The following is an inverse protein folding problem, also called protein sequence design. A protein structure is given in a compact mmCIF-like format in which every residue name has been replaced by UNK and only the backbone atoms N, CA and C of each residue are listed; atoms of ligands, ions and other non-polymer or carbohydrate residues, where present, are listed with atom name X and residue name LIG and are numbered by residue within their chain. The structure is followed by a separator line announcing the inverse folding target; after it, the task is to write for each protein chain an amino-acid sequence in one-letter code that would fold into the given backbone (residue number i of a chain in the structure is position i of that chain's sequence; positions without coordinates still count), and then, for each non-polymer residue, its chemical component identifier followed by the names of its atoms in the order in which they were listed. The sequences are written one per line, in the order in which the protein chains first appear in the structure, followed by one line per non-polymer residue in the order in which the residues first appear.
data_IF_256558889920
#
_entry.id   IF_256558889920
#
_cell.length_a   1.000
_cell.length_b   1.000
_cell.length_c   1.000
_cell.angle_alpha   90.00
_cell.angle_beta   90.00
_cell.angle_gamma   90.00
#
_symmetry.space_group_name_H-M   'P 1'
#
loop_
_entity.id
_entity.type
_entity.pdbx_description
1 polymer ?
#
# COMPACT_ATOMS: atom_id res chain seq x y z
N UNK A 1 -78.16 -23.55 -41.25
CA UNK A 1 -76.53 -23.61 -41.84
C UNK A 1 -75.77 -22.92 -41.49
N UNK A 2 -74.64 -22.91 -40.56
CA UNK A 2 -73.64 -22.35 -40.18
C UNK A 2 -72.39 -22.81 -40.52
N UNK A 3 -71.87 -22.37 -41.23
CA UNK A 3 -70.39 -22.66 -41.58
C UNK A 3 -69.36 -22.33 -40.44
N UNK A 4 -68.67 -23.73 -39.91
CA UNK A 4 -67.63 -23.09 -38.87
C UNK A 4 -66.06 -23.02 -39.52
N UNK A 5 -65.69 -22.19 -39.78
CA UNK A 5 -64.39 -21.62 -40.57
C UNK A 5 -63.35 -21.95 -39.29
N UNK A 6 -62.36 -23.25 -39.43
CA UNK A 6 -61.53 -23.37 -38.66
C UNK A 6 -59.83 -22.81 -39.09
N UNK A 7 -59.45 -21.85 -38.35
CA UNK A 7 -58.51 -21.17 -38.90
C UNK A 7 -57.09 -22.32 -37.91
N UNK A 8 -56.06 -22.70 -38.49
CA UNK A 8 -55.16 -23.13 -38.14
C UNK A 8 -53.68 -22.07 -38.06
N UNK A 9 -53.01 -22.16 -36.55
CA UNK A 9 -51.98 -21.09 -36.31
C UNK A 9 -50.95 -21.95 -36.76
N UNK A 10 -50.14 -21.89 -37.46
CA UNK A 10 -48.68 -22.52 -37.73
C UNK A 10 -47.73 -21.36 -36.72
N UNK A 11 -47.10 -22.09 -35.88
CA UNK A 11 -46.27 -21.41 -34.63
C UNK A 11 -44.59 -21.67 -35.13
N UNK A 12 -44.13 -21.06 -36.37
CA UNK A 12 -42.70 -20.85 -36.43
C UNK A 12 -41.67 -20.53 -35.28
N UNK A 13 -41.35 -22.02 -34.91
CA UNK A 13 -39.99 -21.41 -33.71
C UNK A 13 -38.98 -20.99 -34.38
N UNK A 14 -38.55 -20.13 -34.67
CA UNK A 14 -36.92 -19.32 -34.60
C UNK A 14 -36.22 -19.63 -33.41
N UNK A 15 -34.99 -20.91 -34.12
CA UNK A 15 -33.66 -21.06 -33.59
C UNK A 15 -32.75 -19.84 -33.37
N UNK A 16 -32.64 -19.27 -32.56
CA UNK A 16 -31.50 -18.37 -32.40
C UNK A 16 -29.90 -19.07 -32.00
N UNK A 17 -29.13 -19.69 -32.70
CA UNK A 17 -28.12 -19.41 -32.58
C UNK A 17 -26.84 -18.72 -32.00
N UNK A 18 -27.12 -18.95 -30.65
CA UNK A 18 -26.07 -17.79 -30.00
C UNK A 18 -24.43 -18.18 -30.32
N UNK A 19 -24.49 -17.57 -31.16
CA UNK A 19 -22.55 -18.15 -31.69
C UNK A 19 -21.81 -17.43 -30.14
N UNK A 20 -21.09 -18.03 -29.46
CA UNK A 20 -20.31 -17.59 -28.28
C UNK A 20 -19.14 -17.32 -29.10
N UNK A 21 -18.47 -16.18 -29.20
CA UNK A 21 -17.51 -15.55 -29.49
C UNK A 21 -16.60 -16.29 -28.83
N UNK A 22 -15.43 -16.80 -29.32
CA UNK A 22 -14.10 -17.13 -28.72
C UNK A 22 -13.45 -16.02 -28.09
N UNK A 23 -13.68 -16.50 -26.94
CA UNK A 23 -12.03 -15.50 -25.87
C UNK A 23 -11.00 -15.35 -26.40
N UNK A 24 -10.40 -13.93 -26.29
CA UNK A 24 -9.56 -13.76 -27.37
C UNK A 24 -8.27 -13.80 -25.91
N UNK A 25 -6.88 -14.34 -26.80
CA UNK A 25 -6.02 -14.82 -26.14
C UNK A 25 -5.51 -13.98 -24.81
N UNK A 26 -6.06 -12.74 -24.54
CA UNK A 26 -5.73 -12.14 -23.69
C UNK A 26 -6.25 -12.11 -22.63
N UNK A 27 -7.21 -13.18 -22.28
CA UNK A 27 -7.72 -13.21 -20.68
C UNK A 27 -7.07 -14.58 -19.97
N UNK A 28 -6.24 -15.16 -20.51
CA UNK A 28 -5.95 -16.14 -19.36
C UNK A 28 -4.66 -15.67 -18.53
N UNK A 29 -4.89 -15.96 -17.16
CA UNK A 29 -3.80 -15.73 -16.29
C UNK A 29 -2.43 -16.13 -16.83
N UNK A 30 -1.58 -15.17 -16.71
CA UNK A 30 0.11 -15.29 -16.84
C UNK A 30 0.48 -15.88 -16.32
N UNK A 31 1.21 -17.24 -16.38
CA UNK A 31 2.05 -18.08 -15.41
C UNK A 31 2.31 -16.99 -14.98
N UNK A 32 2.63 -17.33 -13.63
CA UNK A 32 3.32 -15.95 -12.40
C UNK A 32 4.60 -16.68 -12.13
N UNK A 33 6.03 -16.50 -13.06
CA UNK A 33 6.81 -17.00 -12.14
C UNK A 33 7.44 -17.05 -10.73
N UNK A 34 7.78 -18.39 -10.06
CA UNK A 34 7.73 -18.39 -8.63
C UNK A 34 8.76 -17.08 -8.06
N UNK A 35 9.93 -16.47 -8.67
CA UNK A 35 10.17 -15.21 -8.20
C UNK A 35 10.63 -14.48 -9.43
N UNK A 36 10.54 -13.29 -9.31
CA UNK A 36 10.85 -11.71 -10.05
C UNK A 36 11.88 -11.15 -9.44
N UNK A 37 13.44 -10.95 -9.82
CA UNK A 37 14.32 -10.24 -9.49
C UNK A 37 14.22 -8.88 -9.25
N UNK A 38 14.73 -7.90 -8.48
CA UNK A 38 14.23 -6.49 -9.20
C UNK A 38 15.63 -5.96 -9.17
N UNK A 39 16.74 -6.55 -8.86
CA UNK A 39 18.50 -6.11 -9.50
C UNK A 39 19.11 -5.65 -8.03
N UNK A 40 20.26 -5.25 -7.89
CA UNK A 40 21.07 -5.07 -6.94
C UNK A 40 21.32 -3.54 -7.57
N UNK A 41 20.93 -2.90 -6.12
CA UNK A 41 21.30 -1.39 -5.82
C UNK A 41 22.05 -0.48 -5.15
N UNK A 42 22.92 0.74 -5.12
CA UNK A 42 23.50 1.26 -3.90
C UNK A 42 22.49 2.30 -2.96
N UNK A 43 20.91 2.11 -3.88
CA UNK A 43 20.34 3.30 -3.19
C UNK A 43 19.05 2.50 -2.33
N UNK A 44 19.39 1.79 -0.81
CA UNK A 44 19.09 1.35 0.08
C UNK A 44 18.32 0.55 -0.05
N UNK A 45 17.79 -0.07 1.14
CA UNK A 45 16.73 -1.46 1.16
C UNK A 45 15.49 -1.26 -0.48
N UNK A 46 14.99 -2.41 -0.50
CA UNK A 46 13.66 -2.54 -1.22
C UNK A 46 12.51 -2.45 -0.01
N UNK A 47 11.46 -1.22 -0.30
CA UNK A 47 10.96 -0.79 0.14
C UNK A 47 9.30 -1.43 0.27
N UNK A 48 9.11 -1.37 -1.62
CA UNK A 48 7.80 -1.74 -1.53
C UNK A 48 7.47 -2.42 -2.81
N UNK A 49 6.40 -3.02 -3.71
CA UNK A 49 6.69 -3.71 -4.96
C UNK A 49 4.95 -3.19 -5.41
N UNK A 50 5.04 -3.31 -6.85
CA UNK A 50 3.31 -3.03 -7.35
C UNK A 50 3.76 -3.99 -8.63
N UNK A 51 2.62 -4.21 -9.17
CA UNK A 51 2.60 -5.03 -10.65
C UNK A 51 1.46 -4.89 -11.62
N UNK A 52 1.66 -4.67 -13.32
CA UNK A 52 1.25 -4.54 -13.98
C UNK A 52 1.16 -6.00 -14.56
N UNK A 53 0.21 -6.89 -13.92
CA UNK A 53 0.14 -8.16 -14.39
C UNK A 53 -0.79 -8.36 -16.21
N UNK A 54 -1.04 -7.43 -16.15
CA UNK A 54 -2.11 -7.25 -17.98
C UNK A 54 -0.60 -7.23 -18.68
N UNK A 55 0.31 -6.28 -18.88
CA UNK A 55 1.64 -6.13 -19.42
C UNK A 55 2.57 -6.87 -19.05
N UNK A 56 2.60 -7.36 -17.78
CA UNK A 56 3.77 -8.46 -17.36
C UNK A 56 5.40 -8.18 -17.10
N UNK A 57 5.06 -6.77 -16.17
CA UNK A 57 5.80 -5.67 -15.48
C UNK A 57 5.53 -5.52 -14.01
N UNK A 58 6.95 -5.39 -13.33
CA UNK A 58 7.05 -5.56 -11.75
C UNK A 58 7.56 -4.03 -11.76
N UNK A 59 7.45 -3.73 -10.22
CA UNK A 59 7.89 -2.32 -9.75
C UNK A 59 8.30 -2.55 -8.70
N UNK A 60 9.78 -2.35 -8.33
CA UNK A 60 10.54 -2.62 -7.38
C UNK A 60 10.78 -0.54 -6.86
N UNK A 61 10.59 -0.45 -5.68
CA UNK A 61 10.80 1.12 -4.62
C UNK A 61 12.12 0.28 -3.74
N UNK A 62 13.29 0.94 -4.30
CA UNK A 62 14.32 1.67 -3.34
C UNK A 62 14.34 2.64 -2.47
N UNK A 63 14.73 2.87 -1.41
CA UNK A 63 14.72 4.37 -0.90
C UNK A 63 14.74 5.42 -2.03
N UNK A 64 15.81 5.73 -2.79
CA UNK A 64 15.49 6.74 -4.01
C UNK A 64 15.63 6.30 -5.17
N UNK A 65 14.89 5.30 -5.56
CA UNK A 65 15.00 4.54 -6.61
C UNK A 65 13.76 4.10 -7.24
N UNK A 66 13.45 4.07 -8.30
CA UNK A 66 12.01 3.00 -8.58
C UNK A 66 12.52 2.09 -9.85
N UNK A 67 12.59 0.95 -10.01
CA UNK A 67 12.94 -0.19 -11.02
C UNK A 67 11.69 -0.98 -11.50
N UNK A 68 12.00 -0.95 -13.03
CA UNK A 68 11.16 -1.46 -13.69
C UNK A 68 11.51 -2.81 -14.46
N UNK A 69 11.28 -3.94 -14.25
CA UNK A 69 11.43 -4.85 -14.55
C UNK A 69 10.47 -5.72 -15.31
N UNK A 70 10.95 -6.88 -16.41
CA UNK A 70 9.67 -7.54 -17.03
C UNK A 70 9.14 -8.59 -16.02
N UNK A 71 8.71 -9.57 -15.87
CA UNK A 71 8.38 -10.60 -15.14
C UNK A 71 9.71 -11.99 -14.68
N UNK A 72 10.56 -11.46 -16.07
CA UNK A 72 11.82 -12.47 -16.11
C UNK A 72 13.21 -11.86 -14.99
N UNK A 73 12.45 -10.72 -15.03
CA UNK A 73 13.69 -9.87 -13.85
C UNK A 73 14.54 -9.14 -14.76
N UNK A 74 14.14 -9.41 -16.00
CA UNK A 74 14.98 -8.16 -16.97
C UNK A 74 14.68 -6.39 -16.84
N UNK A 75 15.39 -5.69 -16.40
CA UNK A 75 15.43 -4.27 -16.58
C UNK A 75 15.01 -3.66 -17.62
N UNK A 76 13.56 -2.91 -17.40
CA UNK A 76 13.22 -2.20 -18.89
C UNK A 76 13.55 -1.04 -18.18
N UNK A 77 13.49 -0.44 -17.23
CA UNK A 77 13.72 0.90 -17.00
C UNK A 77 13.98 1.17 -15.08
N UNK A 78 14.43 2.83 -15.28
CA UNK A 78 14.55 3.19 -13.75
C UNK A 78 14.11 4.55 -14.21
N UNK A 79 14.02 4.72 -12.36
CA UNK A 79 13.54 6.59 -12.12
C UNK A 79 14.79 6.68 -10.76
N UNK A 80 15.31 7.92 -10.98
CA UNK A 80 15.98 8.42 -9.87
C UNK A 80 15.64 10.16 -9.85
N UNK A 81 17.24 10.27 -9.38
CA UNK A 81 16.96 11.88 -9.00
C UNK A 81 15.75 12.66 -8.22
N UNK A 82 15.63 11.97 -7.30
CA UNK A 82 14.82 12.30 -5.79
C UNK A 82 15.66 11.95 -4.62
N UNK A 83 15.93 12.71 -3.52
CA UNK A 83 16.96 12.13 -2.24
C UNK A 83 16.02 11.73 -1.50
N UNK A 84 14.59 12.17 -1.89
CA UNK A 84 13.41 11.45 -0.47
C UNK A 84 12.94 9.98 -0.66
N UNK A 85 12.84 9.83 0.52
CA UNK A 85 12.23 8.02 0.67
C UNK A 85 10.90 8.16 0.30
N UNK A 86 11.25 6.97 -0.80
CA UNK A 86 10.04 6.27 -1.62
C UNK A 86 9.91 5.31 -0.90
N UNK A 87 8.41 4.53 -0.28
CA UNK A 87 8.31 3.87 0.42
C UNK A 87 7.77 2.60 -0.48
N UNK A 88 6.48 2.28 -0.20
CA UNK A 88 5.21 1.38 -0.73
C UNK A 88 4.77 1.95 -2.12
N UNK A 89 4.68 0.56 -2.40
CA UNK A 89 4.04 0.88 -3.98
C UNK A 89 2.51 0.43 -3.99
N UNK A 90 1.83 0.57 -5.01
CA UNK A 90 0.42 0.02 -5.51
C UNK A 90 0.27 0.77 -7.34
N UNK A 91 -0.51 -0.29 -7.72
CA UNK A 91 -0.78 -0.40 -9.14
C UNK A 91 -2.40 0.32 -9.47
N UNK A 92 -2.32 1.15 -10.09
CA UNK A 92 -3.53 1.88 -9.83
C UNK A 92 -4.06 0.97 -11.43
N UNK A 93 -5.17 0.21 -11.45
CA UNK A 93 -5.46 -0.61 -12.47
C UNK A 93 -6.49 0.24 -13.14
N UNK A 94 -7.31 1.70 -12.96
CA UNK A 94 -7.73 2.31 -13.46
C UNK A 94 -7.18 3.12 -14.34
N UNK A 95 -6.05 3.64 -14.33
CA UNK A 95 -5.31 4.66 -15.08
C UNK A 95 -3.97 4.04 -14.99
N UNK A 96 -3.62 2.73 -14.90
CA UNK A 96 -2.46 2.52 -15.29
C UNK A 96 -1.03 3.05 -14.83
N UNK A 97 -1.27 3.50 -13.42
CA UNK A 97 -0.17 4.09 -13.08
C UNK A 97 0.35 3.64 -11.98
N UNK A 98 1.84 3.86 -11.55
CA UNK A 98 1.96 3.36 -9.75
C UNK A 98 2.09 4.52 -9.17
N UNK A 99 1.57 4.12 -8.00
CA UNK A 99 1.55 5.46 -7.00
C UNK A 99 2.46 4.87 -5.52
N UNK A 100 3.07 5.74 -4.92
CA UNK A 100 3.95 5.65 -4.34
C UNK A 100 3.54 6.37 -2.74
N UNK A 101 4.64 6.26 -1.68
CA UNK A 101 4.64 7.24 -0.83
C UNK A 101 6.02 8.03 -1.21
N UNK A 102 5.75 9.26 -1.15
CA UNK A 102 7.54 10.20 -1.31
C UNK A 102 7.46 10.93 0.28
N UNK A 103 8.40 10.39 1.02
CA UNK A 103 8.52 11.82 2.13
C UNK A 103 10.04 12.62 2.11
N UNK A 104 9.94 13.75 2.71
CA UNK A 104 11.19 14.44 2.45
C UNK A 104 10.95 15.29 4.06
N UNK A 105 11.48 14.69 5.15
CA UNK A 105 11.10 14.92 6.87
C UNK A 105 11.66 15.87 7.15
N UNK A 106 12.94 16.25 6.26
CA UNK A 106 13.75 17.46 6.72
C UNK A 106 12.84 18.35 6.35
N UNK A 107 12.10 18.93 5.40
CA UNK A 107 11.28 19.73 4.54
C UNK A 107 9.99 20.04 5.30
N UNK A 108 10.01 18.61 5.91
CA UNK A 108 8.16 18.96 6.31
C UNK A 108 7.44 18.43 4.86
N UNK A 109 7.47 17.68 4.21
CA UNK A 109 7.21 17.80 2.84
C UNK A 109 6.76 16.04 3.10
N UNK A 110 5.45 15.79 2.84
CA UNK A 110 5.09 13.83 1.88
C UNK A 110 3.80 14.25 1.13
N UNK A 111 4.15 13.09 0.40
CA UNK A 111 3.48 13.19 -1.02
C UNK A 111 3.27 11.79 -1.24
N UNK A 112 1.90 11.47 -2.49
CA UNK A 112 1.96 10.51 -3.16
C UNK A 112 2.80 10.53 -4.44
N UNK A 113 3.82 9.85 -4.86
CA UNK A 113 4.68 10.24 -5.87
C UNK A 113 3.62 9.20 -7.21
N UNK A 114 2.82 9.80 -8.33
CA UNK A 114 2.56 8.95 -9.29
C UNK A 114 3.56 8.37 -10.44
N UNK A 115 3.69 7.77 -10.70
CA UNK A 115 4.58 7.41 -11.51
C UNK A 115 3.87 7.06 -13.40
N UNK A 116 4.23 7.92 -14.82
CA UNK A 116 3.70 7.36 -15.14
C UNK A 116 4.66 6.03 -16.29
N UNK A 117 4.27 4.67 -15.93
CA UNK A 117 5.34 3.75 -15.94
C UNK A 117 4.91 3.26 -17.43
N UNK A 118 4.28 3.57 -18.18
CA UNK A 118 4.55 3.19 -19.65
C UNK A 118 5.72 4.03 -20.60
N UNK A 119 5.50 5.55 -19.61
CA UNK A 119 6.93 6.29 -20.17
C UNK A 119 8.18 5.80 -19.33
N UNK A 120 8.28 4.92 -19.04
CA UNK A 120 9.78 4.49 -18.08
C UNK A 120 9.82 3.56 -18.82
N UNK A 121 11.05 3.97 -20.22
CA UNK A 121 11.31 2.77 -21.08
C UNK A 121 13.41 2.81 -20.90
N UNK A 122 13.81 3.11 -20.26
CA UNK A 122 15.25 3.90 -20.26
C UNK A 122 15.74 3.58 -18.40
N UNK A 123 17.08 3.03 -18.53
CA UNK A 123 17.39 3.04 -17.04
C UNK A 123 17.83 4.67 -16.64
N UNK A 124 17.74 5.10 -15.44
CA UNK A 124 18.43 6.01 -15.16
C UNK A 124 17.65 7.34 -15.51
N UNK A 125 16.43 7.54 -15.92
CA UNK A 125 15.60 8.34 -15.96
C UNK A 125 15.15 9.27 -14.91
N UNK A 126 15.38 10.67 -14.62
CA UNK A 126 15.14 11.65 -13.65
C UNK A 126 13.79 12.38 -13.50
N UNK A 127 13.70 12.33 -12.27
CA UNK A 127 12.03 12.31 -11.82
C UNK A 127 11.64 13.45 -11.96
N UNK A 128 12.85 15.09 -11.82
CA UNK A 128 12.34 15.85 -11.50
C UNK A 128 12.46 16.78 -13.27
N UNK A 129 12.86 15.86 -14.30
CA UNK A 129 13.18 16.62 -15.82
C UNK A 129 11.95 15.80 -16.84
N UNK A 130 12.35 14.43 -16.72
CA UNK A 130 11.71 13.69 -17.42
C UNK A 130 9.95 13.51 -17.25
N UNK A 131 9.52 14.46 -16.41
CA UNK A 131 7.95 13.88 -16.76
C UNK A 131 7.39 13.02 -16.46
N UNK A 132 8.03 11.75 -16.27
CA UNK A 132 7.13 11.00 -15.69
C UNK A 132 6.59 10.73 -14.10
N UNK A 133 7.12 11.35 -13.02
CA UNK A 133 6.87 11.78 -12.15
C UNK A 133 5.90 12.56 -11.76
N UNK A 134 4.48 12.84 -11.37
CA UNK A 134 3.59 13.73 -10.97
C UNK A 134 3.69 13.55 -8.97
N UNK A 135 3.84 14.88 -8.31
CA UNK A 135 3.44 14.29 -6.67
C UNK A 135 1.95 14.86 -6.26
N UNK A 136 1.66 14.65 -5.07
CA UNK A 136 0.37 15.19 -4.89
C UNK A 136 0.43 15.16 -3.08
N UNK A 137 0.86 16.36 -2.83
CA UNK A 137 0.78 16.80 -1.23
C UNK A 137 0.03 16.17 -0.22
N UNK A 138 0.31 15.67 0.78
CA UNK A 138 -0.66 15.17 1.94
C UNK A 138 -0.86 15.99 3.51
N UNK A 139 -1.43 17.36 3.45
CA UNK A 139 -1.50 17.81 4.22
C UNK A 139 -1.91 17.43 5.60
N UNK A 140 -2.50 16.46 5.36
CA UNK A 140 -3.19 15.78 6.43
C UNK A 140 -1.91 15.20 7.51
N UNK A 141 -1.03 14.36 6.88
CA UNK A 141 0.23 13.90 6.92
C UNK A 141 0.93 14.55 8.34
N UNK A 142 1.70 16.30 7.22
CA UNK A 142 2.27 17.45 7.41
C UNK A 142 1.19 17.88 8.70
N UNK A 143 0.24 18.18 8.88
CA UNK A 143 -0.35 18.65 10.53
C UNK A 143 -0.57 17.79 11.75
N UNK A 144 -0.07 16.47 10.98
CA UNK A 144 0.42 15.38 12.71
C UNK A 144 1.37 15.80 12.66
N UNK A 145 2.41 15.32 11.38
CA UNK A 145 3.98 14.93 11.67
C UNK A 145 4.42 16.52 12.51
N UNK A 146 4.30 17.91 12.14
CA UNK A 146 4.57 19.13 12.59
C UNK A 146 3.84 19.14 14.26
N UNK A 147 3.11 18.49 14.46
CA UNK A 147 1.78 18.77 15.34
C UNK A 147 2.73 19.05 16.73
N UNK A 148 3.04 20.76 17.41
CA UNK A 148 3.31 20.81 18.78
C UNK A 148 2.45 20.19 20.04
N UNK A 149 2.42 19.03 20.23
CA UNK A 149 1.71 18.13 20.90
C UNK A 149 1.93 18.41 22.60
N UNK A 150 3.22 19.36 22.94
CA UNK A 150 3.43 19.69 24.19
C UNK A 150 3.31 20.76 24.59
N UNK A 151 2.45 22.10 23.42
CA UNK A 151 2.47 23.37 23.44
C UNK A 151 3.21 24.31 23.83
N UNK A 152 4.43 24.13 23.46
CA UNK A 152 5.85 25.03 23.95
C UNK A 152 5.89 25.79 22.99
N UNK A 153 5.26 26.14 21.89
CA UNK A 153 5.51 26.71 20.67
C UNK A 153 6.86 26.56 19.76
N UNK A 154 6.97 25.27 19.68
CA UNK A 154 7.94 24.91 18.99
C UNK A 154 7.72 23.85 18.25
N UNK A 155 8.52 23.09 17.31
CA UNK A 155 8.59 21.81 16.71
C UNK A 155 9.84 21.55 16.58
N UNK A 156 10.28 20.11 17.78
CA UNK A 156 11.66 19.63 17.54
C UNK A 156 11.84 18.95 16.29
N UNK A 157 11.26 18.86 15.21
CA UNK A 157 11.98 18.59 14.01
C UNK A 157 11.80 17.01 14.08
N UNK A 158 12.55 15.98 13.57
CA UNK A 158 12.32 14.70 12.88
C UNK A 158 13.13 13.64 14.15
N UNK A 159 12.63 13.92 15.55
CA UNK A 159 12.66 13.36 16.42
C UNK A 159 11.69 13.02 17.07
N UNK A 160 12.38 11.32 17.38
CA UNK A 160 11.25 10.32 17.93
C UNK A 160 10.47 10.53 19.40
N UNK A 161 12.12 11.39 20.03
CA UNK A 161 12.11 11.08 21.91
C UNK A 161 11.30 12.25 22.17
N UNK A 162 10.41 12.85 21.16
CA UNK A 162 9.73 14.24 22.01
C UNK A 162 8.11 13.99 22.09
N UNK A 163 7.53 14.44 23.02
CA UNK A 163 5.89 14.28 23.01
C UNK A 163 5.07 15.64 21.59
N UNK A 164 5.49 15.72 20.60
CA UNK A 164 5.45 16.44 19.26
C UNK A 164 5.25 15.09 18.12
N UNK A 165 4.89 15.00 17.35
CA UNK A 165 4.51 14.37 16.15
C UNK A 165 3.28 13.03 16.64
N UNK A 166 1.62 14.04 16.04
CA UNK A 166 0.60 13.34 16.67
C UNK A 166 0.64 12.16 16.62
N UNK A 167 -0.14 11.50 17.54
CA UNK A 167 0.09 9.77 16.87
C UNK A 167 1.35 8.87 17.10
N UNK A 168 2.32 10.03 17.21
CA UNK A 168 4.13 9.66 16.93
C UNK A 168 3.93 9.55 15.43
N UNK A 169 3.48 9.96 14.66
CA UNK A 169 3.64 10.36 13.41
C UNK A 169 5.04 10.83 12.70
N UNK A 170 5.82 9.70 12.15
CA UNK A 170 7.10 10.23 11.94
C UNK A 170 7.36 9.93 9.62
N UNK A 171 5.49 10.22 9.42
CA UNK A 171 5.90 10.43 8.31
C UNK A 171 4.88 9.09 7.64
N UNK A 172 4.73 8.91 6.20
CA UNK A 172 4.62 7.92 5.50
C UNK A 172 4.99 6.69 5.13
N UNK A 173 4.49 5.40 4.85
CA UNK A 173 5.05 4.03 3.99
C UNK A 173 4.17 3.76 3.45
N UNK A 174 2.98 2.83 3.75
CA UNK A 174 2.36 1.80 3.06
C UNK A 174 1.40 2.71 2.54
N UNK A 175 1.18 2.08 1.43
CA UNK A 175 0.19 2.20 0.12
C UNK A 175 -0.50 1.08 -0.31
N UNK A 176 -2.21 1.24 -0.50
CA UNK A 176 -2.79 0.70 -1.36
C UNK A 176 -4.25 1.18 -2.10
N UNK A 177 -4.53 0.70 -2.57
CA UNK A 177 -5.36 1.08 -3.84
C UNK A 177 -6.97 -0.35 -3.21
N UNK A 178 -7.88 0.28 -2.73
CA UNK A 178 -9.06 -1.12 -2.11
C UNK A 178 -10.32 -0.05 -1.81
N UNK A 179 -11.17 -0.64 -1.41
CA UNK A 179 -12.75 -0.08 -0.67
C UNK A 179 -12.46 0.80 0.31
N UNK A 180 -13.49 1.39 0.48
CA UNK A 180 -13.85 2.18 2.14
C UNK A 180 -14.33 1.01 3.11
N UNK A 181 -13.07 1.10 3.86
CA UNK A 181 -13.34 0.39 5.15
C UNK A 181 -14.98 0.21 5.55
N UNK A 182 -14.71 -0.75 5.77
CA UNK A 182 -16.55 -1.41 6.20
C UNK A 182 -17.38 -2.10 5.20
N UNK A 183 -16.52 -1.86 3.67
CA UNK A 183 -16.85 -2.60 2.38
C UNK A 183 -16.25 -3.81 1.86
N UNK A 184 -16.12 -4.51 1.74
CA UNK A 184 -15.21 -5.52 1.16
C UNK A 184 -15.02 -5.12 -0.67
N UNK A 185 -16.16 -4.33 -0.89
CA UNK A 185 -16.04 -4.21 -2.50
C UNK A 185 -16.51 -2.78 -2.74
N UNK A 186 -16.65 -2.01 -4.02
CA UNK A 186 -16.59 -0.83 -3.91
C UNK A 186 -16.06 0.21 -5.02
N UNK A 187 -15.94 1.72 -4.72
CA UNK A 187 -14.79 1.80 -5.12
C UNK A 187 -13.69 1.93 -4.79
N UNK A 188 -13.09 1.93 -5.72
CA UNK A 188 -11.57 2.20 -5.07
C UNK A 188 -10.60 3.21 -4.87
N UNK A 189 -10.55 3.40 -3.44
CA UNK A 189 -9.51 4.66 -2.54
C UNK A 189 -8.19 4.43 -2.79
N UNK A 190 -7.34 5.30 -2.80
CA UNK A 190 -5.63 5.27 -2.10
C UNK A 190 -5.97 5.28 -0.23
N UNK A 191 -5.35 4.59 0.20
CA UNK A 191 -5.07 4.39 1.36
C UNK A 191 -3.74 4.49 1.90
N UNK A 192 -3.57 5.69 2.95
CA UNK A 192 -2.03 5.84 2.95
C UNK A 192 -1.71 5.60 4.68
N UNK A 193 -1.05 4.42 5.01
CA UNK A 193 -0.83 4.62 6.07
C UNK A 193 0.80 5.35 6.79
N UNK A 194 0.33 6.00 8.21
CA UNK A 194 1.39 6.85 8.83
C UNK A 194 2.51 5.78 9.12
N UNK A 195 3.94 5.92 8.59
CA UNK A 195 5.06 5.97 9.87
C UNK A 195 5.16 6.31 10.78
N UNK A 196 5.59 5.28 11.97
CA UNK A 196 5.01 5.63 13.31
C UNK A 196 6.42 5.33 14.40
N UNK A 197 7.10 6.61 15.54
CA UNK A 197 8.21 6.04 16.10
C UNK A 197 7.98 5.34 16.78
N UNK A 198 9.26 4.44 17.11
CA UNK A 198 9.42 3.49 17.88
C UNK A 198 9.21 3.76 19.43
N UNK A 199 9.12 4.72 19.68
CA UNK A 199 9.21 5.55 21.02
C UNK A 199 8.18 4.31 22.30
N UNK A 200 9.22 3.69 22.95
CA UNK A 200 8.53 2.77 24.12
C UNK A 200 7.74 3.80 25.10
N UNK A 201 8.39 5.00 25.49
CA UNK A 201 7.63 5.92 26.19
C UNK A 201 6.48 6.52 25.93
N UNK A 202 6.38 6.97 24.51
CA UNK A 202 5.17 7.25 23.94
C UNK A 202 3.90 6.57 24.66
N UNK A 203 2.57 7.08 24.95
CA UNK A 203 1.46 6.22 25.39
C UNK A 203 0.41 6.39 23.83
N UNK A 204 0.77 7.06 23.14
CA UNK A 204 -0.36 7.85 22.40
C UNK A 204 0.21 7.37 20.35
N UNK A 205 1.20 6.44 20.29
CA UNK A 205 1.39 5.82 19.43
C UNK A 205 1.46 4.41 19.25
N UNK A 206 0.10 4.18 19.82
CA UNK A 206 -0.50 2.47 19.97
C UNK A 206 -1.23 1.97 18.73
N UNK A 207 -1.46 2.57 17.74
CA UNK A 207 -2.46 2.85 16.79
C UNK A 207 -1.82 3.08 15.57
N UNK A 208 -1.84 2.00 14.67
CA UNK A 208 -1.74 2.08 13.08
C UNK A 208 -2.60 3.07 12.17
N UNK A 209 -2.13 4.61 12.01
CA UNK A 209 -2.99 5.32 11.51
C UNK A 209 -3.23 5.46 9.77
N UNK A 210 -4.50 4.68 9.11
CA UNK A 210 -5.10 5.00 7.61
C UNK A 210 -5.45 6.21 7.59
N UNK A 211 -5.21 6.68 6.13
CA UNK A 211 -5.72 7.61 5.38
C UNK A 211 -6.36 7.52 4.40
N UNK A 212 -7.77 7.59 4.19
CA UNK A 212 -8.06 7.70 2.96
C UNK A 212 -8.76 8.48 2.48
N UNK A 213 -8.02 8.70 0.55
CA UNK A 213 -8.32 9.99 -0.38
C UNK A 213 -9.24 9.06 -1.51
N UNK A 214 -10.33 9.60 -1.96
CA UNK A 214 -10.72 9.40 -3.44
C UNK A 214 -10.00 10.47 -4.32
N UNK A 215 -9.17 9.76 -4.76
CA UNK A 215 -8.34 10.10 -5.80
C UNK A 215 -9.14 10.65 -7.70
N UNK A 216 -9.99 10.47 -7.64
CA UNK A 216 -10.57 11.01 -8.99
C UNK A 216 -10.38 12.06 -9.11
N UNK A 217 -10.18 13.44 -8.02
CA UNK A 217 -10.10 14.73 -8.41
C UNK A 217 -8.78 15.21 -8.66
N UNK A 218 -7.82 14.23 -8.37
CA UNK A 218 -5.90 14.37 -8.12
C UNK A 218 -5.75 15.06 -9.11
N UNK A 219 -5.92 15.02 -10.53
CA UNK A 219 -5.08 15.43 -11.55
C UNK A 219 -5.23 16.95 -11.51
N UNK A 220 -5.84 17.93 -10.80
CA UNK A 220 -5.69 19.23 -10.41
C UNK A 220 -4.61 19.45 -9.20
N UNK A 221 -4.54 18.42 -8.41
CA UNK A 221 -3.28 18.84 -7.83
C UNK A 221 -1.76 18.46 -8.08
N UNK A 222 -1.76 17.51 -9.14
CA UNK A 222 -0.59 16.90 -9.63
C UNK A 222 0.50 18.20 -9.97
N UNK A 223 1.63 17.99 -9.38
CA UNK A 223 2.45 19.03 -10.10
C UNK A 223 3.94 17.76 -10.01
N UNK A 224 4.88 18.41 -11.09
CA UNK A 224 5.86 18.28 -11.33
C UNK A 224 6.63 17.66 -9.91
N UNK A 225 7.49 17.29 -9.69
CA UNK A 225 8.54 16.77 -8.29
C UNK A 225 9.90 17.99 -8.63
N UNK A 226 9.80 18.77 -7.62
CA UNK A 226 10.96 20.05 -7.27
C UNK A 226 11.42 19.81 -5.85
N UNK A 227 13.08 19.08 -6.14
CA UNK A 227 13.14 19.33 -4.80
C UNK A 227 13.45 20.62 -4.24
N UNK A 228 13.60 21.65 -4.79
CA UNK A 228 14.41 22.55 -4.54
C UNK A 228 12.92 24.14 -4.32
N UNK A 229 12.04 23.45 -4.85
CA UNK A 229 10.28 24.18 -4.27
C UNK A 229 9.77 23.24 -3.99
N UNK A 230 9.76 22.91 -3.13
CA UNK A 230 8.19 21.56 -2.78
C UNK A 230 7.31 22.64 -3.17
N UNK A 231 6.22 22.18 -3.56
CA UNK A 231 5.06 22.52 -3.46
C UNK A 231 4.54 21.94 -2.27
N UNK A 232 2.67 22.59 -2.40
CA UNK A 232 2.17 22.24 -1.52
C UNK A 232 0.41 21.73 -1.65
N UNK A 233 0.95 21.20 -3.30
CA UNK A 233 -0.60 21.15 -3.91
C UNK A 233 -0.74 19.72 -3.74
N UNK A 234 -2.30 19.87 -2.89
CA UNK A 234 -3.17 18.40 -2.60
C UNK A 234 -4.20 18.58 -2.13
N UNK A 235 -5.12 17.65 -1.40
CA UNK A 235 -6.35 17.78 -0.68
C UNK A 235 -6.21 18.30 0.37
N UNK A 236 -6.78 19.63 0.69
CA UNK A 236 -7.25 20.16 1.90
C UNK A 236 -7.61 19.19 3.20
N UNK A 237 -8.08 18.01 2.59
CA UNK A 237 -8.91 16.93 3.93
C UNK A 237 -8.81 16.05 3.20
N UNK A 238 -8.57 14.69 4.43
CA UNK A 238 -8.49 13.56 3.86
C UNK A 238 -9.94 13.20 4.11
N UNK A 239 -10.49 12.23 3.00
CA UNK A 239 -11.80 11.66 3.24
C UNK A 239 -12.39 10.97 4.60
N UNK A 240 -11.09 9.72 4.80
CA UNK A 240 -11.47 9.37 6.28
C UNK A 240 -10.04 9.13 7.38
N UNK A 241 -10.06 9.10 7.94
CA UNK A 241 -8.73 8.99 9.03
C UNK A 241 -9.53 7.64 10.29
N UNK A 242 -8.70 6.64 10.24
CA UNK A 242 -8.75 5.72 10.50
C UNK A 242 -7.83 5.12 11.63
N UNK A 243 -8.39 4.34 12.92
CA UNK A 243 -6.98 3.69 13.75
C UNK A 243 -7.08 2.47 13.76
N UNK A 244 -5.86 1.61 13.83
CA UNK A 244 -6.18 0.12 14.21
C UNK A 244 -5.02 -0.06 15.19
N UNK A 245 -5.83 -0.32 16.42
CA UNK A 245 -5.21 -1.04 17.49
C UNK A 245 -4.02 -2.24 17.73
N UNK A 246 -2.95 -2.18 17.82
CA UNK A 246 -1.86 -3.01 16.89
C UNK A 246 -0.51 -3.03 18.47
N UNK A 247 -0.76 -1.66 19.35
CA UNK A 247 1.01 -1.31 19.82
C UNK A 247 1.69 -0.41 19.00
N UNK A 248 2.82 -0.24 19.68
CA UNK A 248 3.12 0.52 18.64
C UNK A 248 4.20 -0.37 17.49
N UNK A 249 4.80 0.54 16.47
CA UNK A 249 5.12 -0.27 15.47
C UNK A 249 6.81 0.40 15.58
N UNK A 250 7.89 -0.19 14.48
CA UNK A 250 8.85 0.60 14.14
C UNK A 250 8.89 1.17 12.76
N UNK A 251 8.64 2.43 13.03
CA UNK A 251 8.21 3.29 11.37
C UNK A 251 6.72 2.58 10.65
N UNK A 252 5.60 2.13 11.48
CA UNK A 252 4.27 1.85 10.88
C UNK A 252 4.09 0.83 10.16
N UNK A 253 3.17 1.14 9.72
CA UNK A 253 2.95 0.10 8.01
C UNK A 253 3.74 0.10 7.08
N UNK A 254 4.91 -0.24 6.94
CA UNK A 254 5.77 -0.46 6.17
C UNK A 254 5.30 -0.74 4.76
N UNK A 255 4.37 -2.08 4.45
CA UNK A 255 4.08 -2.64 3.23
C UNK A 255 2.06 -2.34 3.25
N UNK A 256 1.54 -1.82 3.12
CA UNK A 256 0.11 -1.87 2.80
C UNK A 256 -0.60 -2.64 1.96
N UNK A 257 -1.33 -3.80 2.01
CA UNK A 257 -2.24 -4.15 0.60
C UNK A 257 -3.93 -4.88 0.99
N UNK A 258 -4.66 -4.00 0.20
CA UNK A 258 -5.49 -4.63 0.12
C UNK A 258 -6.31 -5.82 -0.45
N UNK A 259 -6.35 -6.88 -0.40
CA UNK A 259 -6.55 -8.47 -0.64
C UNK A 259 -7.91 -8.56 -1.02
N UNK A 260 -8.67 -8.76 -1.97
CA UNK A 260 -9.70 -9.33 -3.04
C UNK A 260 -10.62 -10.85 -2.67
N UNK A 261 -9.41 -11.68 -2.22
CA UNK A 261 -9.82 -12.91 -1.91
C UNK A 261 -10.02 -13.41 -0.71
N UNK A 262 -9.78 -12.24 0.51
CA UNK A 262 -10.20 -12.15 1.93
C UNK A 262 -10.66 -11.03 2.15
N UNK A 263 -10.76 -10.20 1.07
CA UNK A 263 -11.44 -9.05 1.57
C UNK A 263 -11.39 -7.79 2.65
N UNK A 264 -9.83 -8.31 2.98
CA UNK A 264 -9.11 -7.67 3.81
C UNK A 264 -8.01 -6.94 3.93
N UNK A 265 -7.41 -6.23 5.09
CA UNK A 265 -5.99 -4.91 4.74
C UNK A 265 -4.81 -5.69 5.15
N UNK A 266 -4.31 -5.96 4.26
CA UNK A 266 -2.76 -6.71 5.13
C UNK A 266 -1.72 -5.73 5.26
N UNK A 267 -1.21 -5.97 6.33
CA UNK A 267 0.08 -4.69 7.19
C UNK A 267 0.78 -5.48 6.92
N UNK A 268 2.15 -5.01 6.63
CA UNK A 268 3.51 -5.84 7.04
C UNK A 268 4.08 -4.39 7.73
N UNK A 269 4.60 -4.62 8.65
CA UNK A 269 5.73 -4.01 10.02
C UNK A 269 6.30 -4.41 10.40
N UNK A 270 7.54 -3.50 10.22
CA UNK A 270 8.51 -3.98 11.86
C UNK A 270 8.09 -3.99 13.19
N UNK A 271 8.60 -5.02 13.31
CA UNK A 271 7.94 -5.14 15.12
C UNK A 271 8.18 -4.28 15.93
N UNK A 272 7.57 -3.74 16.84
CA UNK A 272 7.14 -2.85 18.03
C UNK A 272 8.24 -3.37 19.01
N UNK A 273 8.57 -2.55 20.75
CA UNK A 273 9.44 -3.22 21.05
C UNK A 273 9.01 -2.91 22.30
N UNK A 274 7.46 -2.21 22.75
CA UNK A 274 6.97 -2.52 23.70
C UNK A 274 6.50 -3.44 24.44
N UNK A 275 6.86 -3.81 26.09
CA UNK A 275 6.60 -5.67 26.65
C UNK A 275 5.59 -5.52 27.23
N UNK A 276 4.70 -5.01 27.02
CA UNK A 276 3.35 -5.22 26.90
C UNK A 276 2.41 -5.46 25.82
N UNK A 277 2.73 -5.42 24.57
CA UNK A 277 2.05 -6.03 23.22
C UNK A 277 3.02 -7.37 22.85
N UNK A 278 2.42 -8.29 21.64
CA UNK A 278 2.87 -9.08 21.33
C UNK A 278 3.62 -8.87 20.17
N UNK A 279 3.77 -7.65 20.02
CA UNK A 279 4.87 -7.36 18.82
C UNK A 279 4.81 -7.97 17.53
N UNK A 280 3.43 -8.25 17.25
CA UNK A 280 3.68 -9.03 15.67
C UNK A 280 4.34 -8.32 14.58
N UNK A 281 5.08 -8.61 13.67
CA UNK A 281 5.41 -8.17 12.17
C UNK A 281 4.12 -8.01 10.93
N UNK A 282 3.23 -8.76 11.88
CA UNK A 282 2.05 -8.64 9.96
C UNK A 282 0.52 -8.66 10.92
N UNK A 283 -0.20 -7.84 10.38
CA UNK A 283 -1.80 -8.30 11.08
C UNK A 283 -2.57 -7.77 9.24
N UNK A 284 -4.10 -7.67 10.29
CA UNK A 284 -4.91 -7.80 9.01
C UNK A 284 -5.96 -6.69 9.73
N UNK A 285 -6.16 -6.23 8.98
CA UNK A 285 -7.68 -5.38 9.26
C UNK A 285 -8.79 -5.74 8.26
N UNK A 286 -10.32 -5.73 8.99
CA UNK A 286 -11.26 -6.58 8.27
C UNK A 286 -11.77 -5.49 8.08
N UNK A 287 -11.69 -5.76 6.48
CA UNK A 287 -12.33 -4.37 5.46
C UNK A 287 -14.07 -4.71 5.38
N UNK A 288 -14.59 -5.76 5.71
CA UNK A 288 -15.74 -5.30 5.76
C UNK A 288 -16.87 -5.27 7.05
N UNK A 289 -15.58 -5.00 8.53
CA UNK A 289 -15.99 -4.27 9.71
C UNK A 289 -16.38 -3.13 9.44
N UNK A 290 -17.56 -2.25 9.66
CA UNK A 290 -17.81 -1.24 10.08
C UNK A 290 -16.89 -0.03 11.30
N UNK A 291 -15.84 0.58 10.49
CA UNK A 291 -15.32 1.20 11.52
C UNK A 291 -16.46 1.80 12.88
N UNK A 292 -16.06 1.94 13.95
CA UNK A 292 -16.13 2.32 15.02
C UNK A 292 -15.59 3.70 15.71
N UNK A 293 -17.08 4.63 16.20
CA UNK A 293 -16.37 5.56 16.60
C UNK A 293 -16.41 6.01 18.28
N UNK A 294 -14.75 5.60 18.84
CA UNK A 294 -14.42 5.38 19.90
C UNK A 294 -13.48 6.24 20.57
N UNK A 295 -12.97 6.08 22.00
CA UNK A 295 -11.67 6.49 22.30
C UNK A 295 -10.69 6.58 21.77
N UNK A 296 -9.63 7.11 21.57
CA UNK A 296 -8.21 6.81 21.09
C UNK A 296 -7.24 6.82 22.45
N UNK A 297 -6.72 5.67 22.85
CA UNK A 297 -6.14 5.07 24.11
C UNK A 297 -4.26 6.00 24.07
N UNK A 298 -4.24 6.30 25.23
CA UNK A 298 -2.59 7.23 25.65
C UNK A 298 -2.65 8.58 24.93
N UNK A 299 -3.52 9.10 24.55
CA UNK A 299 -3.32 10.50 24.10
C UNK A 299 -3.69 11.63 25.09
N UNK A 300 -3.11 12.25 24.94
CA UNK A 300 -2.63 13.45 25.93
C UNK A 300 -3.61 13.97 26.54
N UNK A 301 -4.78 14.39 24.97
CA UNK A 301 -6.27 14.99 25.46
C UNK A 301 -7.00 13.50 25.08
N UNK A 302 -8.45 13.97 25.97
CA UNK A 302 -9.55 12.62 25.57
C UNK A 302 -9.40 12.97 23.46
N UNK A 303 -9.44 12.00 22.99
CA UNK A 303 -9.93 12.11 21.59
C UNK A 303 -10.05 10.90 21.03
N UNK A 304 -11.50 11.24 20.00
CA UNK A 304 -12.05 10.01 19.47
C UNK A 304 -12.03 9.55 18.12
N UNK A 305 -11.73 8.44 17.96
CA UNK A 305 -11.46 8.62 16.06
C UNK A 305 -12.22 6.88 15.72
N UNK A 306 -12.41 7.09 14.24
CA UNK A 306 -12.40 6.07 13.41
C UNK A 306 -12.01 4.56 13.69
N UNK A 307 -12.40 3.72 14.95
CA UNK A 307 -11.29 1.97 15.35
C UNK A 307 -11.94 1.11 14.03
N UNK A 308 -11.06 0.68 14.04
CA UNK A 308 -11.12 -0.58 13.01
C UNK A 308 -10.60 -2.17 13.87
N UNK A 309 -11.22 -3.10 13.18
CA UNK A 309 -11.13 -3.83 13.76
C UNK A 309 -10.62 -4.72 13.12
N UNK A 310 -9.44 -5.55 13.83
CA UNK A 310 -8.55 -6.41 13.18
C UNK A 310 -9.22 -7.77 13.23
N UNK A 311 -8.91 -8.34 11.53
CA UNK A 311 -9.40 -9.69 10.97
C UNK A 311 -9.50 -10.91 12.07
N UNK A 312 -10.35 -11.72 12.10
CA UNK A 312 -10.15 -12.78 13.33
C UNK A 312 -8.99 -13.04 12.56
N UNK A 313 -8.59 -14.32 12.97
CA UNK A 313 -7.24 -15.60 12.67
C UNK A 313 -5.92 -14.82 13.31
N UNK A 314 -5.10 -15.73 13.03
CA UNK A 314 -4.00 -15.75 13.67
C UNK A 314 -3.20 -15.81 14.86
N UNK A 315 -2.17 -15.37 15.32
CA UNK A 315 -2.08 -14.89 17.13
C UNK A 315 -2.84 -13.79 17.70
N UNK A 316 -3.53 -14.48 19.06
CA UNK A 316 -4.32 -13.82 19.79
C UNK A 316 -3.85 -13.47 20.79
N UNK A 317 -3.35 -12.23 21.20
CA UNK A 317 -2.58 -11.66 22.56
C UNK A 317 -4.14 -11.74 23.73
N UNK A 318 -4.18 -12.19 24.64
CA UNK A 318 -5.03 -12.33 25.79
C UNK A 318 -5.89 -10.94 26.42
N UNK A 319 -4.04 -10.47 26.77
CA UNK A 319 -4.29 -9.08 27.81
C UNK A 319 -4.65 -7.94 26.87
N UNK A 320 -4.18 -7.78 26.08
CA UNK A 320 -4.26 -6.62 24.67
C UNK A 320 -5.63 -6.49 23.83
N UNK A 321 -6.06 -8.09 23.62
CA UNK A 321 -6.84 -8.15 22.35
C UNK A 321 -5.83 -8.49 21.45
N UNK A 322 -4.86 -7.97 20.86
CA UNK A 322 -4.29 -7.49 19.57
C UNK A 322 -4.21 -9.58 18.85
N UNK A 323 -4.70 -9.35 17.83
CA UNK A 323 -4.18 -10.33 16.85
C UNK A 323 -3.35 -9.90 15.46
N UNK A 324 -2.21 -10.91 15.40
CA UNK A 324 -2.11 -10.44 14.04
C UNK A 324 -1.19 -12.32 13.54
N UNK A 325 0.36 -12.25 12.84
CA UNK A 325 1.08 -13.44 12.49
C UNK A 325 2.59 -13.19 12.84
N UNK A 326 3.20 -14.23 12.91
CA UNK A 326 4.84 -13.97 12.80
C UNK A 326 5.01 -14.52 10.96
N UNK A 327 4.98 -13.81 10.38
CA UNK A 327 5.27 -13.63 8.97
C UNK A 327 5.67 -11.67 8.46
N UNK A 328 7.22 -11.97 8.19
CA UNK A 328 7.46 -10.64 7.02
C UNK A 328 7.03 -10.30 5.85
N UNK A 329 6.48 -9.36 6.19
CA UNK A 329 5.62 -8.37 4.81
C UNK A 329 5.63 -7.25 4.52
N UNK A 330 7.35 -6.88 5.66
CA UNK A 330 7.67 -5.30 5.44
C UNK A 330 7.99 -4.94 4.01
N UNK A 331 8.70 -5.67 3.26
CA UNK A 331 9.79 -4.93 2.27
C UNK A 331 9.19 -4.77 1.26
N UNK A 332 7.89 -5.39 0.92
CA UNK A 332 6.61 -5.52 -0.12
C UNK A 332 5.71 -6.18 -0.12
N UNK A 333 4.74 -6.44 0.15
CA UNK A 333 3.63 -7.39 -0.38
C UNK A 333 2.26 -7.11 -1.36
N UNK A 334 2.29 -7.91 -2.67
CA UNK A 334 1.02 -7.55 -3.45
C UNK A 334 0.41 -8.99 -3.77
N UNK A 335 -1.03 -8.70 -3.74
CA UNK A 335 -1.52 -9.55 -4.19
C UNK A 335 -2.15 -9.58 -5.40
N UNK A 336 -2.16 -10.92 -6.01
CA UNK A 336 -1.93 -11.33 -7.43
C UNK A 336 -3.46 -11.78 -7.62
N UNK A 337 -4.72 -12.01 -6.70
CA UNK A 337 -5.81 -12.77 -6.53
C UNK A 337 -5.96 -14.36 -6.71
N UNK A 338 -6.63 -14.79 -6.41
CA UNK A 338 -7.15 -16.13 -6.28
C UNK A 338 -6.34 -17.14 -4.55
N UNK A 339 -6.18 -15.61 -4.08
CA UNK A 339 -5.04 -16.10 -2.53
C UNK A 339 -3.56 -16.40 -3.04
N UNK A 340 -2.96 -15.98 -3.67
CA UNK A 340 -1.64 -15.74 -4.60
C UNK A 340 -0.99 -14.23 -4.53
N UNK A 341 0.10 -14.49 -4.11
CA UNK A 341 0.93 -12.79 -3.44
C UNK A 341 2.03 -13.27 -3.90
N UNK A 342 2.47 -12.43 -4.29
CA UNK A 342 3.99 -11.46 -4.44
C UNK A 342 4.93 -11.37 -2.82
N UNK A 343 5.56 -12.03 -2.23
CA UNK A 343 6.48 -11.00 -0.89
C UNK A 343 7.61 -10.87 -1.00
N UNK A 344 8.06 -9.77 -0.85
CA UNK A 344 9.45 -9.07 -0.63
C UNK A 344 10.62 -10.24 0.26
N UNK A 345 11.77 -10.98 -0.70
CA UNK A 345 13.07 -10.86 -0.13
C UNK A 345 13.95 -10.07 -0.02
N UNK A 346 14.17 -8.80 0.93
CA UNK A 346 15.22 -8.26 1.28
C UNK A 346 16.55 -8.84 1.26
N UNK A 347 17.65 -8.77 0.83
CA UNK A 347 19.06 -9.12 0.80
C UNK A 347 20.65 -7.81 0.20
N UNK A 348 21.39 -8.78 0.68
CA UNK A 348 22.42 -7.68 -0.05
C UNK A 348 23.24 -8.41 -0.73
N UNK A 349 24.08 -8.29 -1.69
CA UNK A 349 25.18 -8.62 -2.49
C UNK A 349 26.75 -7.55 -2.37
N UNK A 350 27.16 -8.32 -2.94
CA UNK A 350 29.01 -7.36 -2.66
C UNK A 350 29.08 -7.27 -4.29
N UNK A 351 29.37 -6.70 -5.21
CA UNK A 351 29.47 -6.61 -6.50
C UNK A 351 30.90 -5.84 -7.00
N UNK A 352 31.90 -6.44 -7.22
CA UNK A 352 33.08 -5.09 -7.35
C UNK A 352 33.48 -4.35 -6.55
N UNK A 353 33.49 -5.02 -5.21
CA UNK A 353 33.62 -4.42 -3.98
C UNK A 353 32.27 -3.60 -3.38
N UNK A 354 31.77 -2.99 -4.17
CA UNK A 354 30.74 -2.36 -3.40
C UNK A 354 29.03 -3.27 -3.07
N UNK A 355 29.02 -2.93 -1.67
CA UNK A 355 27.76 -3.59 -1.18
C UNK A 355 26.43 -3.08 -2.31
N UNK A 356 25.80 -3.64 -2.61
CA UNK A 356 24.05 -3.38 -2.52
C UNK A 356 23.42 -3.93 -2.05
N UNK A 357 21.79 -3.56 -1.75
CA UNK A 357 20.82 -3.96 -1.48
C UNK A 357 20.13 -4.63 -2.97
N UNK A 358 19.74 -5.92 -2.64
CA UNK A 358 18.47 -6.62 -3.91
C UNK A 358 17.08 -6.74 -2.97
N UNK A 359 16.11 -6.66 -4.22
CA UNK A 359 14.92 -6.95 -3.94
C UNK A 359 14.56 -7.91 -4.93
N UNK A 360 13.61 -9.39 -4.42
CA UNK A 360 13.32 -10.32 -4.87
C UNK A 360 11.83 -10.77 -4.48
N UNK A 361 10.85 -10.50 -5.94
CA UNK A 361 9.39 -11.08 -5.58
C UNK A 361 9.48 -12.62 -5.35
N UNK A 362 9.12 -12.98 -4.27
CA UNK A 362 8.61 -14.73 -4.34
C UNK A 362 7.27 -14.76 -4.12
N UNK A 363 6.99 -16.18 -4.90
CA UNK A 363 5.21 -16.42 -5.37
C UNK A 363 5.29 -17.31 -3.69
N UNK A 364 3.74 -16.94 -2.95
CA UNK A 364 3.46 -17.18 -2.05
C UNK A 364 1.87 -17.67 -2.12
N UNK A 365 1.01 -18.68 -1.56
CA UNK A 365 -0.52 -18.67 -0.85
C UNK A 365 -0.78 -18.61 0.51
N UNK A 366 -2.33 -17.80 0.54
CA UNK A 366 -2.48 -17.72 1.25
C UNK A 366 -3.20 -19.13 2.27
N UNK A 367 -2.47 -19.79 3.07
CA UNK A 367 -3.04 -20.44 4.22
C UNK A 367 -4.10 -20.23 5.04
N UNK A 368 -3.81 -18.68 5.86
CA UNK A 368 -4.69 -18.07 6.91
C UNK A 368 -3.96 -18.73 8.13
N UNK A 369 -3.61 -20.27 8.06
CA UNK A 369 -2.60 -20.68 8.93
C UNK A 369 -1.98 -19.80 10.25
N UNK A 370 -1.73 -20.39 11.51
CA UNK A 370 -1.25 -19.81 12.60
C UNK A 370 0.03 -20.75 13.06
N UNK A 371 1.22 -19.83 13.22
CA UNK A 371 1.63 -18.61 13.56
C UNK A 371 2.03 -17.94 12.24
N UNK A 372 2.15 -18.44 10.75
CA UNK A 372 2.64 -18.24 9.85
C UNK A 372 1.42 -18.10 8.63
N UNK A 373 0.95 -17.32 7.81
CA UNK A 373 -0.64 -17.07 7.07
C UNK A 373 0.08 -17.44 5.61
N UNK A 374 1.13 -17.72 5.20
CA UNK A 374 1.48 -17.72 3.65
C UNK A 374 2.68 -19.13 3.78
N UNK A 375 2.47 -20.13 2.57
CA UNK A 375 3.23 -20.87 2.34
C UNK A 375 4.09 -20.19 0.71
N UNK A 376 5.27 -20.70 0.47
CA UNK A 376 6.35 -20.46 -0.72
C UNK A 376 5.67 -21.19 -1.76
N UNK A 377 5.15 -20.93 -2.69
CA UNK A 377 5.80 -21.73 -3.95
C UNK A 377 6.31 -21.56 -5.12
N UNK A 378 7.32 -23.30 -5.29
CA UNK A 378 8.59 -22.69 -5.66
C UNK A 378 9.80 -23.41 -5.08
#
# INVERSE_FOLDING_TARGET
MRKVLTLTLAATSALSLLTATPATAADRPRDLPSEVYGGAWTAGHVQGMAIDQRKGFMYFSFTNLLVKTDLQGKLVGSVTGFTGHLGDLDFNTQDGRVYGSLEYKEQESFYIAIFDVDRITAPDMDAQTTDVVKTVYLKEVVDDYVADMNGDGKFDGNVGNTPDHRYGCSGIDGVSFGPEFGKKHGKQKLTVAYGIYANTTRQDNDYQVLLQYDIQQWKKYERPLTESDPHKSGPERVDGKYFAYTGNTTYGVQNLQYDEHTGNWMMGVYKGTKPQFPNYPFFMVDGGARPRTGELAGQPQAERGKLLTLAPGGLQDAATGVRGWQFNGEYGLISLGGGRYYVAKADKVTEDGVSKHTGTAQLYRWTGQSPTPFERLG
#
